data_IF_871158136150
#
_entry.id   IF_871158136150
#
_cell.length_a   1.000
_cell.length_b   1.000
_cell.length_c   1.000
_cell.angle_alpha   90.00
_cell.angle_beta   90.00
_cell.angle_gamma   90.00
#
_symmetry.space_group_name_H-M   'P 1'
#
loop_
_entity.id
_entity.type
_entity.pdbx_description
1 polymer ?
#
# COMPACT_ATOMS: atom_id res chain seq x y z
N UNK A 1 4.15 37.67 1.81
CA UNK A 1 3.47 36.85 1.38
C UNK A 1 3.67 35.51 2.16
N UNK A 2 3.50 34.92 2.79
CA UNK A 2 3.65 33.36 3.33
C UNK A 2 3.07 32.54 2.86
N UNK A 3 4.23 31.71 2.35
CA UNK A 3 3.61 30.80 1.36
C UNK A 3 3.21 29.66 1.91
N UNK A 4 1.59 28.86 1.89
CA UNK A 4 1.27 27.76 2.71
C UNK A 4 2.17 26.51 2.94
N UNK A 5 2.42 26.39 4.30
CA UNK A 5 3.08 25.10 4.67
C UNK A 5 2.35 23.87 3.17
N UNK A 6 3.72 23.91 2.64
CA UNK A 6 3.61 22.86 2.31
C UNK A 6 4.00 21.26 2.66
N UNK A 7 3.20 20.80 3.33
CA UNK A 7 3.37 19.48 4.12
C UNK A 7 3.60 18.70 3.39
N UNK A 8 5.34 18.27 2.61
CA UNK A 8 5.22 17.00 2.00
C UNK A 8 4.33 15.95 2.57
N UNK A 9 3.85 15.01 1.88
CA UNK A 9 3.04 14.07 2.14
C UNK A 9 3.67 12.68 2.33
N UNK A 10 3.62 12.14 3.47
CA UNK A 10 4.05 10.71 4.31
C UNK A 10 4.19 9.49 2.90
N UNK A 11 5.39 8.97 3.14
CA UNK A 11 5.13 7.25 2.03
C UNK A 11 3.61 6.69 2.16
N UNK A 12 3.30 6.74 3.42
CA UNK A 12 1.89 6.43 3.54
C UNK A 12 0.66 6.65 2.80
N UNK A 13 0.91 8.41 2.49
CA UNK A 13 -0.19 9.18 1.66
C UNK A 13 0.23 9.05 0.10
N UNK A 14 0.98 8.94 0.19
CA UNK A 14 1.48 9.10 -1.11
C UNK A 14 1.54 7.00 -1.61
N UNK A 15 1.60 6.08 -1.22
CA UNK A 15 1.29 4.93 -1.84
C UNK A 15 -0.86 4.78 -1.54
N UNK A 16 -1.08 5.41 -1.18
CA UNK A 16 -2.68 5.23 -0.83
C UNK A 16 -3.23 6.26 -2.03
N UNK A 17 -2.65 7.22 -2.03
CA UNK A 17 -2.96 8.25 -3.28
C UNK A 17 -3.05 7.27 -4.77
N UNK A 18 -1.66 6.68 -4.74
CA UNK A 18 -1.42 5.78 -5.76
C UNK A 18 -2.30 4.44 -5.59
N UNK A 19 -2.54 4.03 -4.31
CA UNK A 19 -3.88 2.52 -4.71
C UNK A 19 -4.68 2.76 -4.88
N UNK A 20 -5.24 4.23 -5.00
CA UNK A 20 -6.93 4.48 -5.40
C UNK A 20 -6.69 5.04 -6.76
N UNK A 21 -6.16 4.89 -7.21
CA UNK A 21 -5.26 5.29 -8.93
C UNK A 21 -5.13 3.94 -9.65
N UNK A 22 -4.82 3.35 -8.96
CA UNK A 22 -4.60 1.92 -9.67
C UNK A 22 -5.58 0.96 -10.24
N UNK A 23 -6.59 1.68 -10.18
CA UNK A 23 -7.77 1.04 -10.83
C UNK A 23 -8.67 -0.61 -10.34
N UNK A 24 -7.65 -1.10 -8.88
CA UNK A 24 -7.84 -2.08 -8.00
C UNK A 24 -8.94 -3.04 -8.31
N UNK A 25 -9.88 -3.96 -7.94
CA UNK A 25 -11.17 -4.19 -7.67
C UNK A 25 -11.17 -3.90 -5.82
N UNK A 26 -12.42 -3.86 -5.31
CA UNK A 26 -12.72 -3.40 -4.25
C UNK A 26 -11.76 -4.07 -3.45
N UNK A 27 -11.64 -5.67 -3.38
CA UNK A 27 -10.91 -6.80 -2.99
C UNK A 27 -9.37 -6.23 -2.72
N UNK A 28 -8.79 -6.32 -4.25
CA UNK A 28 -7.51 -5.78 -4.17
C UNK A 28 -7.36 -4.83 -3.67
N UNK A 29 -7.65 -3.52 -3.64
CA UNK A 29 -7.60 -2.82 -2.87
C UNK A 29 -7.44 -2.63 -1.49
N UNK A 30 -8.87 -3.42 -1.03
CA UNK A 30 -8.21 -3.67 0.62
C UNK A 30 -6.89 -4.62 0.76
N UNK A 31 -6.74 -5.17 -0.16
CA UNK A 31 -5.29 -5.61 0.39
C UNK A 31 -3.84 -4.68 0.33
N UNK A 32 -3.97 -4.10 -0.69
CA UNK A 32 -3.22 -2.42 -1.11
C UNK A 32 -3.41 -2.32 0.23
N UNK A 33 -4.00 -1.73 0.54
CA UNK A 33 -4.65 -0.83 2.07
C UNK A 33 -3.81 -1.41 3.33
N UNK A 34 -3.98 -2.76 3.35
CA UNK A 34 -3.07 -3.58 4.39
C UNK A 34 -1.71 -3.72 4.32
N UNK A 35 -1.40 -4.11 2.80
CA UNK A 35 0.02 -3.44 2.35
C UNK A 35 0.59 -2.56 3.19
N UNK A 36 0.06 -1.45 2.95
CA UNK A 36 0.79 -0.14 3.08
C UNK A 36 0.70 0.19 4.43
N UNK A 37 -0.44 -0.01 5.12
CA UNK A 37 -0.16 -0.39 6.50
C UNK A 37 1.24 -1.13 7.38
N UNK A 38 1.53 -2.05 6.73
CA UNK A 38 1.86 -2.89 7.22
C UNK A 38 3.17 -2.67 6.67
N UNK A 39 3.18 -1.42 5.86
CA UNK A 39 5.31 -1.04 5.24
C UNK A 39 5.17 0.11 6.49
N UNK A 40 6.84 0.03 6.55
CA UNK A 40 7.10 1.15 7.02
C UNK A 40 7.47 2.16 6.78
N UNK A 41 8.59 3.59 7.80
CA UNK A 41 8.82 5.18 6.69
C UNK A 41 9.71 4.72 5.72
N UNK A 42 10.51 3.78 5.89
CA UNK A 42 11.65 3.02 5.03
C UNK A 42 11.01 2.50 3.23
N UNK A 43 9.93 2.32 3.24
CA UNK A 43 9.31 1.33 2.20
C UNK A 43 9.38 -0.18 2.65
N UNK A 44 9.68 -0.72 4.03
CA UNK A 44 9.72 -2.23 3.84
C UNK A 44 8.63 -2.59 5.09
N UNK A 45 8.22 -3.76 3.96
CA UNK A 45 6.96 -4.49 4.60
C UNK A 45 7.51 -5.17 5.81
N UNK A 46 7.01 -5.05 6.97
CA UNK A 46 7.07 -5.82 8.25
C UNK A 46 6.19 -6.68 8.23
N UNK A 47 5.18 -7.12 7.87
CA UNK A 47 4.72 -8.29 7.87
C UNK A 47 4.70 -9.23 7.08
N UNK A 48 4.25 -10.61 7.48
CA UNK A 48 4.31 -11.80 6.72
C UNK A 48 3.31 -11.97 5.61
N UNK A 49 3.22 -12.56 4.50
CA UNK A 49 2.41 -11.80 3.51
C UNK A 49 0.99 -13.64 3.38
N UNK A 50 1.92 -14.49 4.24
CA UNK A 50 0.70 -15.64 4.57
C UNK A 50 -0.20 -15.30 5.32
N UNK A 51 0.67 -14.81 6.74
CA UNK A 51 0.21 -13.99 8.03
C UNK A 51 -1.54 -13.15 7.35
N UNK A 52 -1.08 -12.55 6.22
CA UNK A 52 -1.98 -11.51 6.12
C UNK A 52 -2.78 -12.22 5.63
N UNK A 53 -2.62 -13.09 4.02
CA UNK A 53 -3.71 -13.91 3.63
C UNK A 53 -4.72 -14.69 4.46
N UNK A 54 -3.80 -15.16 5.66
CA UNK A 54 -4.57 -16.11 6.29
C UNK A 54 -5.84 -15.11 7.21
N UNK A 55 -5.34 -13.31 7.34
CA UNK A 55 -6.21 -13.23 8.55
C UNK A 55 -7.01 -12.63 7.52
N UNK A 56 -7.05 -12.03 6.22
CA UNK A 56 -8.16 -11.89 5.19
C UNK A 56 -9.11 -13.23 4.78
N UNK A 57 -8.89 -14.37 4.91
CA UNK A 57 -9.01 -15.32 4.19
C UNK A 57 -9.16 -15.60 3.22
N UNK A 58 -7.65 -15.10 2.31
CA UNK A 58 -7.50 -15.07 1.02
C UNK A 58 -6.52 -16.20 0.49
N UNK A 59 -6.74 -16.51 -0.70
CA UNK A 59 -5.52 -17.17 -1.28
C UNK A 59 -4.18 -16.00 -1.01
N UNK A 60 -2.74 -16.77 -0.64
CA UNK A 60 -1.64 -16.22 -0.61
C UNK A 60 -0.87 -15.47 -1.94
N UNK A 61 -1.57 -16.53 -3.29
CA UNK A 61 -0.92 -15.62 -4.40
C UNK A 61 -1.39 -14.62 -4.66
N UNK A 62 -2.87 -14.37 -4.29
CA UNK A 62 -3.53 -12.75 -4.42
C UNK A 62 -3.02 -12.04 -3.81
N UNK A 63 -2.31 -12.03 -2.75
CA UNK A 63 -1.69 -10.66 -1.59
C UNK A 63 -0.59 -10.61 -2.63
N UNK A 64 -0.08 -11.60 -3.23
CA UNK A 64 1.58 -11.85 -3.67
C UNK A 64 1.05 -10.51 -4.78
N UNK A 65 0.02 -11.10 -5.71
CA UNK A 65 -0.02 -10.00 -6.69
C UNK A 65 -0.81 -8.75 -7.07
N UNK A 66 -1.03 -8.24 -5.83
CA UNK A 66 -1.47 -6.58 -5.18
C UNK A 66 -0.21 -6.14 -4.72
N UNK A 67 0.58 -6.91 -3.96
CA UNK A 67 2.32 -6.68 -3.87
C UNK A 67 3.06 -6.31 -4.92
N UNK A 68 2.84 -7.20 -6.17
CA UNK A 68 3.50 -7.06 -7.06
C UNK A 68 2.76 -5.33 -8.19
N UNK A 69 1.50 -5.12 -7.67
CA UNK A 69 1.27 -3.70 -8.07
C UNK A 69 2.03 -2.30 -7.32
N UNK A 70 1.61 -2.83 -5.68
CA UNK A 70 2.31 -1.75 -5.33
C UNK A 70 3.87 -1.23 -5.25
N UNK A 71 4.63 -2.85 -5.65
CA UNK A 71 6.59 -2.44 -5.89
C UNK A 71 6.04 -1.42 -7.09
N UNK A 72 5.45 -1.12 -7.80
CA UNK A 72 5.51 -0.33 -8.82
C UNK A 72 4.75 1.15 -8.53
N UNK A 73 4.35 1.67 -7.72
CA UNK A 73 4.40 2.63 -7.00
C UNK A 73 5.65 3.70 -6.99
N UNK A 74 5.43 4.99 -7.46
CA UNK A 74 6.76 5.76 -6.85
C UNK A 74 6.56 6.08 -5.82
N UNK A 75 7.91 5.87 -4.96
CA UNK A 75 7.82 6.40 -3.41
C UNK A 75 8.58 8.35 -3.57
N UNK A 76 7.78 8.57 -3.04
CA UNK A 76 7.99 10.53 -3.10
C UNK A 76 8.38 11.03 -1.85
#
# INVERSE_FOLDING_TARGET
>A
REHPDHRDLTLWEHLQAQASAAGLSPADHGIALTLIDATDEGGYLRADLGEIAERLGLDSGRVEQVLSVCHGFEPT
#
